data_IF_127259824667
#
_entry.id   IF_127259824667
#
_cell.length_a   1.000
_cell.length_b   1.000
_cell.length_c   1.000
_cell.angle_alpha   90.00
_cell.angle_beta   90.00
_cell.angle_gamma   90.00
#
_symmetry.space_group_name_H-M   'P 1'
#
loop_
_entity.id
_entity.type
_entity.pdbx_description
1 polymer ?
#
# COMPACT_ATOMS: atom_id res chain seq x y z
N UNK A 1 -30.64 34.36 -37.93
CA UNK A 1 -30.42 32.64 -37.44
C UNK A 1 -29.40 32.28 -37.08
N UNK A 2 -28.68 32.62 -35.52
CA UNK A 2 -27.77 31.76 -35.65
C UNK A 2 -28.29 30.54 -34.77
N UNK A 3 -26.88 29.55 -34.88
CA UNK A 3 -27.38 27.93 -34.65
C UNK A 3 -27.37 28.21 -33.13
N UNK A 4 -27.97 27.54 -32.10
CA UNK A 4 -27.97 27.34 -30.61
C UNK A 4 -26.56 26.55 -30.02
N UNK A 5 -26.22 25.60 -31.06
CA UNK A 5 -25.58 24.54 -30.61
C UNK A 5 -23.40 24.93 -30.52
N UNK A 6 -23.24 25.48 -30.76
CA UNK A 6 -21.55 26.15 -31.04
C UNK A 6 -21.58 26.58 -29.46
N UNK A 7 -21.66 26.43 -28.38
CA UNK A 7 -21.33 27.39 -27.17
C UNK A 7 -20.13 26.34 -26.42
N UNK A 8 -20.12 24.83 -26.67
CA UNK A 8 -19.69 23.79 -25.63
C UNK A 8 -18.21 23.15 -25.59
N UNK A 9 -17.89 24.84 -26.31
CA UNK A 9 -15.86 24.17 -26.20
C UNK A 9 -15.43 25.35 -26.36
N UNK A 10 -14.70 25.69 -25.27
CA UNK A 10 -13.65 26.59 -24.78
C UNK A 10 -13.85 28.09 -24.64
N UNK A 11 -14.06 28.70 -23.96
CA UNK A 11 -14.20 30.18 -23.39
C UNK A 11 -13.32 30.99 -23.96
N UNK A 12 -11.71 30.00 -24.13
CA UNK A 12 -10.49 30.24 -23.88
C UNK A 12 -9.46 29.78 -25.47
N UNK A 13 -9.85 30.75 -26.60
CA UNK A 13 -8.81 30.69 -27.90
C UNK A 13 -7.35 29.70 -27.72
N UNK A 14 -7.33 28.83 -28.40
CA UNK A 14 -6.14 27.93 -28.49
C UNK A 14 -5.01 28.24 -28.76
N UNK A 15 -4.89 29.91 -29.06
CA UNK A 15 -3.89 30.92 -28.94
C UNK A 15 -3.59 30.94 -27.55
N UNK A 16 -3.98 31.31 -26.70
CA UNK A 16 -4.14 31.64 -25.16
C UNK A 16 -3.87 30.44 -24.41
N UNK A 17 -4.51 29.50 -24.60
CA UNK A 17 -3.59 28.17 -24.53
C UNK A 17 -2.42 27.76 -24.06
N UNK A 18 -1.92 28.15 -25.53
CA UNK A 18 -0.58 27.65 -25.97
C UNK A 18 0.82 29.13 -24.90
N UNK A 19 -0.65 30.06 -24.82
CA UNK A 19 0.09 31.36 -23.90
C UNK A 19 0.75 31.00 -22.60
N UNK A 20 -0.19 30.36 -22.06
CA UNK A 20 -0.58 30.22 -20.99
C UNK A 20 0.78 29.05 -20.52
N UNK A 21 1.00 28.43 -21.80
CA UNK A 21 2.00 27.21 -21.09
C UNK A 21 3.57 27.75 -21.15
N UNK A 22 4.01 29.32 -21.35
CA UNK A 22 4.63 29.85 -21.17
C UNK A 22 4.62 30.66 -20.40
N UNK A 23 5.11 29.92 -18.78
CA UNK A 23 4.94 30.55 -16.90
C UNK A 23 4.61 31.84 -17.12
N UNK A 24 3.11 31.50 -16.69
CA UNK A 24 2.59 32.56 -15.87
C UNK A 24 2.97 33.82 -14.95
N UNK A 25 3.08 34.94 -14.72
CA UNK A 25 3.45 35.66 -13.82
C UNK A 25 2.78 35.70 -12.61
N UNK A 26 3.69 35.45 -11.69
CA UNK A 26 2.81 35.28 -10.09
C UNK A 26 1.55 35.86 -9.96
N UNK A 27 1.24 37.11 -10.53
CA UNK A 27 0.02 38.09 -10.31
C UNK A 27 -1.11 37.49 -10.96
N UNK A 28 -0.92 37.04 -12.56
CA UNK A 28 -2.00 35.76 -12.98
C UNK A 28 -1.87 34.41 -12.59
N UNK A 29 -1.79 33.49 -11.84
CA UNK A 29 -1.32 32.21 -11.17
C UNK A 29 -2.57 32.98 -10.05
N UNK A 30 -1.94 34.10 -9.09
CA UNK A 30 -3.08 34.34 -7.82
C UNK A 30 -4.70 34.60 -8.38
N UNK A 31 -4.83 35.44 -9.62
CA UNK A 31 -5.90 35.41 -9.98
C UNK A 31 -7.01 34.08 -10.33
N UNK A 32 -6.22 33.28 -11.25
CA UNK A 32 -6.67 32.24 -11.47
C UNK A 32 -7.13 31.07 -10.27
N UNK A 33 -6.23 31.71 -9.57
CA UNK A 33 -6.83 30.57 -8.26
C UNK A 33 -7.69 31.64 -7.41
N UNK A 34 -7.93 32.73 -6.97
CA UNK A 34 -9.06 33.71 -7.14
C UNK A 34 -10.45 33.11 -7.77
N UNK A 35 -10.12 33.07 -8.99
CA UNK A 35 -10.98 32.59 -9.92
C UNK A 35 -11.82 31.12 -9.85
N UNK A 36 -11.00 30.12 -9.20
CA UNK A 36 -11.19 28.71 -8.77
C UNK A 36 -12.33 28.85 -7.17
N UNK A 37 -11.98 29.16 -6.80
CA UNK A 37 -12.50 30.09 -5.21
C UNK A 37 -13.93 30.37 -5.77
N UNK A 38 -13.94 31.23 -6.32
CA UNK A 38 -15.09 31.90 -6.86
C UNK A 38 -16.30 31.28 -7.50
N UNK A 39 -15.85 30.51 -8.68
CA UNK A 39 -16.52 29.44 -9.36
C UNK A 39 -16.77 28.46 -8.44
N UNK A 40 -16.53 27.84 -7.75
CA UNK A 40 -17.07 26.83 -6.77
C UNK A 40 -17.55 27.19 -5.33
N UNK A 41 -17.64 28.66 -5.24
CA UNK A 41 -18.37 29.01 -4.72
C UNK A 41 -20.17 29.51 -5.17
N UNK A 42 -20.39 29.39 -6.39
CA UNK A 42 -21.72 30.01 -7.33
C UNK A 42 -22.33 28.62 -8.24
N UNK A 43 -21.21 27.66 -8.01
CA UNK A 43 -21.66 26.76 -8.57
C UNK A 43 -22.74 25.98 -7.65
N UNK A 44 -23.96 25.79 -8.17
CA UNK A 44 -24.89 24.81 -7.55
C UNK A 44 -25.68 23.97 -8.80
N UNK A 45 -25.00 24.15 -10.06
CA UNK A 45 -24.84 23.16 -11.17
C UNK A 45 -24.09 22.43 -12.01
N UNK A 46 -24.22 21.15 -12.78
CA UNK A 46 -23.16 20.60 -13.25
C UNK A 46 -22.73 21.23 -14.24
N UNK A 47 -23.01 22.46 -15.07
CA UNK A 47 -22.19 23.28 -15.84
C UNK A 47 -21.00 24.06 -15.69
N UNK A 48 -21.38 24.43 -14.14
CA UNK A 48 -20.12 25.23 -13.55
C UNK A 48 -19.21 24.28 -13.10
N UNK A 49 -19.32 23.29 -12.61
CA UNK A 49 -18.01 22.17 -12.11
C UNK A 49 -17.03 22.33 -12.96
N UNK A 50 -17.56 22.67 -14.54
CA UNK A 50 -16.36 22.11 -15.91
C UNK A 50 -15.33 23.71 -15.58
N UNK A 51 -15.61 24.93 -14.98
CA UNK A 51 -14.82 26.14 -14.76
C UNK A 51 -13.85 25.92 -13.81
N UNK A 52 -14.20 25.27 -12.36
CA UNK A 52 -13.35 25.14 -11.68
C UNK A 52 -12.12 24.27 -11.96
N UNK A 53 -12.45 22.76 -12.57
CA UNK A 53 -11.42 21.71 -13.40
C UNK A 53 -10.48 22.08 -14.33
N UNK A 54 -11.28 23.23 -15.42
CA UNK A 54 -10.77 23.82 -16.18
C UNK A 54 -9.42 24.97 -16.04
N UNK A 55 -10.39 25.85 -14.66
CA UNK A 55 -8.88 26.91 -14.10
C UNK A 55 -7.78 25.93 -13.79
N UNK A 56 -8.24 25.40 -12.95
CA UNK A 56 -6.90 23.48 -12.12
C UNK A 56 -5.90 23.61 -13.48
N UNK A 57 -6.71 22.72 -14.47
CA UNK A 57 -5.63 22.38 -15.58
C UNK A 57 -5.05 23.35 -15.98
N UNK A 58 -5.12 24.47 -16.12
CA UNK A 58 -4.72 25.76 -16.66
C UNK A 58 -3.83 25.63 -15.83
N UNK A 59 -3.77 25.77 -14.29
CA UNK A 59 -3.14 26.02 -12.86
C UNK A 59 -1.81 24.71 -13.41
N UNK A 60 -2.09 23.82 -13.51
CA UNK A 60 -1.13 22.86 -13.44
C UNK A 60 0.06 22.90 -15.10
N UNK A 61 -0.61 23.62 -16.31
CA UNK A 61 0.76 23.35 -16.72
C UNK A 61 1.50 24.85 -16.46
N UNK A 62 1.56 25.20 -15.22
CA UNK A 62 2.60 26.38 -14.62
C UNK A 62 3.45 25.01 -13.82
N UNK A 63 4.91 24.93 -14.06
CA UNK A 63 6.03 24.74 -13.61
C UNK A 63 6.28 25.28 -11.80
N UNK A 64 5.57 26.66 -11.97
CA UNK A 64 6.14 27.22 -10.86
C UNK A 64 5.00 28.39 -9.99
N UNK A 65 4.05 27.61 -9.27
CA UNK A 65 2.86 28.27 -8.48
C UNK A 65 3.86 28.44 -7.58
N UNK A 66 3.15 29.73 -6.44
CA UNK A 66 3.23 30.63 -5.35
C UNK A 66 2.48 29.41 -4.16
N UNK A 67 3.95 28.27 -3.40
CA UNK A 67 3.52 27.92 -2.21
C UNK A 67 2.57 27.82 -1.52
N UNK A 68 2.56 29.20 -0.93
CA UNK A 68 0.94 29.58 -0.21
C UNK A 68 -0.58 29.30 -0.70
N UNK A 69 -0.54 29.63 -2.21
CA UNK A 69 -1.50 29.61 -2.70
C UNK A 69 -2.11 27.92 -3.55
N UNK A 70 -1.12 27.66 -3.08
CA UNK A 70 -1.13 25.59 -3.89
C UNK A 70 -1.37 25.35 -2.41
N UNK A 71 -0.89 25.40 -1.24
CA UNK A 71 -1.47 24.77 -0.12
C UNK A 71 -3.01 25.56 0.30
N UNK A 72 -3.45 26.90 -0.09
CA UNK A 72 -4.59 27.16 0.05
C UNK A 72 -5.66 25.91 -0.63
N UNK A 73 -5.09 25.76 -2.28
CA UNK A 73 -5.76 24.96 -2.85
C UNK A 73 -6.08 23.40 -2.53
N UNK A 74 -4.83 22.85 -1.83
CA UNK A 74 -4.83 21.70 -1.24
C UNK A 74 -5.85 21.57 -0.16
N UNK A 75 -5.80 22.47 0.79
CA UNK A 75 -6.40 22.46 1.83
C UNK A 75 -8.28 22.61 1.62
N UNK A 76 -8.40 23.20 0.85
CA UNK A 76 -9.58 23.58 0.40
C UNK A 76 -10.52 22.23 -0.09
N UNK A 77 -9.51 21.40 -1.04
CA UNK A 77 -10.06 20.16 -2.30
C UNK A 77 -9.97 19.28 -1.50
N UNK A 78 -9.25 19.08 -0.30
CA UNK A 78 -9.01 17.97 0.33
C UNK A 78 -9.50 16.81 0.55
N UNK A 79 -11.41 17.35 0.96
CA UNK A 79 -12.22 16.80 1.06
C UNK A 79 -13.70 16.95 -0.33
N UNK A 80 -12.94 17.40 -1.02
CA UNK A 80 -13.91 18.26 -1.75
C UNK A 80 -14.57 16.74 -2.94
N UNK A 81 -14.96 17.01 -4.45
CA UNK A 81 -15.90 15.85 -5.32
C UNK A 81 -14.44 15.10 -5.85
N UNK A 82 -14.25 13.95 -5.94
CA UNK A 82 -13.19 13.26 -6.53
C UNK A 82 -12.59 14.01 -8.06
N UNK A 83 -13.52 14.00 -8.89
CA UNK A 83 -13.13 15.60 -10.31
C UNK A 83 -12.36 16.43 -9.79
N UNK A 84 -12.63 17.30 -8.68
CA UNK A 84 -11.67 18.71 -8.24
C UNK A 84 -10.32 18.15 -7.58
N UNK A 85 -10.96 16.98 -6.80
CA UNK A 85 -9.50 16.24 -6.14
C UNK A 85 -8.33 15.88 -6.98
N UNK A 86 -9.06 15.27 -8.24
CA UNK A 86 -8.08 14.78 -9.29
C UNK A 86 -7.42 16.36 -10.03
N UNK A 87 -8.52 17.07 -10.25
CA UNK A 87 -7.44 18.25 -10.91
C UNK A 87 -6.76 19.01 -9.90
N UNK A 88 -6.82 19.21 -9.04
CA UNK A 88 -5.68 19.67 -7.92
C UNK A 88 -4.28 18.47 -7.69
N UNK A 89 -4.72 17.33 -7.69
CA UNK A 89 -3.96 16.61 -7.22
C UNK A 89 -2.91 16.98 -8.86
N UNK A 90 -3.66 16.87 -10.00
CA UNK A 90 -2.27 16.79 -11.27
C UNK A 90 -1.74 18.22 -11.01
N UNK A 91 -2.54 18.82 -10.65
CA UNK A 91 -2.18 20.81 -10.45
C UNK A 91 -0.64 20.39 -9.55
N UNK A 92 -0.62 19.72 -8.51
CA UNK A 92 0.36 20.01 -7.71
C UNK A 92 1.83 18.87 -8.31
N UNK A 93 1.24 17.94 -8.82
CA UNK A 93 2.15 16.82 -9.43
C UNK A 93 2.87 17.30 -10.68
N UNK A 94 2.12 18.47 -10.99
CA UNK A 94 3.13 18.95 -12.03
C UNK A 94 3.95 19.87 -11.87
N UNK A 95 4.19 20.39 -10.59
CA UNK A 95 4.90 21.34 -9.66
C UNK A 95 6.68 20.58 -9.90
N UNK A 96 7.20 21.51 -10.46
CA UNK A 96 8.77 20.84 -10.04
C UNK A 96 9.19 20.87 -8.58
N UNK A 97 8.77 21.62 -7.76
CA UNK A 97 9.13 21.07 -6.10
C UNK A 97 7.69 21.65 -5.36
N UNK A 98 7.40 20.46 -4.37
CA UNK A 98 6.50 20.84 -3.21
C UNK A 98 6.94 21.34 -1.88
N UNK A 99 6.67 22.12 -1.28
CA UNK A 99 6.94 22.32 0.07
C UNK A 99 6.28 21.06 1.10
N UNK A 100 6.79 20.85 2.15
CA UNK A 100 6.77 19.65 2.92
C UNK A 100 4.80 19.75 3.62
N UNK A 101 4.05 20.84 3.73
CA UNK A 101 3.10 21.03 3.99
C UNK A 101 1.99 20.79 2.38
N UNK A 102 2.73 20.39 1.27
CA UNK A 102 2.13 20.24 0.24
C UNK A 102 2.11 18.85 -0.39
N UNK A 103 2.98 18.43 0.45
CA UNK A 103 3.67 16.82 0.25
C UNK A 103 2.94 16.24 1.17
N UNK A 104 2.39 16.42 2.66
CA UNK A 104 1.59 16.10 3.51
C UNK A 104 0.16 16.24 2.82
N UNK A 105 -0.67 17.05 2.45
CA UNK A 105 -1.83 17.39 1.56
C UNK A 105 -2.16 16.10 0.41
N UNK A 106 -0.78 16.14 -0.26
CA UNK A 106 -0.26 15.08 -1.23
C UNK A 106 -0.65 13.98 -1.00
N UNK A 107 -0.23 13.71 0.30
CA UNK A 107 -0.17 11.97 0.96
C UNK A 107 -1.75 11.53 0.98
N UNK A 108 -2.50 12.73 1.78
CA UNK A 108 -3.75 12.55 2.51
C UNK A 108 -4.73 12.05 1.10
N UNK A 109 -4.39 12.38 -0.18
CA UNK A 109 -5.06 11.97 -1.56
C UNK A 109 -5.16 10.35 -1.47
N UNK A 110 -4.03 9.50 -0.57
CA UNK A 110 -3.72 8.34 -0.92
C UNK A 110 -4.44 7.76 -0.02
N UNK A 111 -5.29 8.04 0.98
CA UNK A 111 -6.89 7.43 1.60
C UNK A 111 -8.00 7.69 0.33
N UNK A 112 -8.09 8.55 -0.30
CA UNK A 112 -8.91 7.77 -1.54
C UNK A 112 -9.19 6.58 -2.01
N UNK A 113 -10.20 6.47 -2.56
CA UNK A 113 -10.25 5.23 -3.57
C UNK A 113 -10.71 5.13 -4.77
N UNK A 114 -10.16 6.23 -5.79
CA UNK A 114 -9.96 6.67 -6.96
C UNK A 114 -8.77 6.27 -7.21
N UNK A 115 -8.52 4.81 -7.63
CA UNK A 115 -6.93 4.61 -8.33
C UNK A 115 -6.37 5.12 -8.89
N UNK A 116 -7.14 6.26 -9.77
CA UNK A 116 -6.66 6.78 -11.22
C UNK A 116 -5.68 8.09 -10.46
N UNK A 117 -6.76 8.76 -9.36
CA UNK A 117 -5.98 10.02 -8.51
C UNK A 117 -4.73 9.25 -7.52
N UNK A 118 -5.11 8.65 -7.02
CA UNK A 118 -3.92 8.05 -6.07
C UNK A 118 -2.90 7.49 -6.62
N UNK A 119 -2.81 6.82 -7.93
CA UNK A 119 -1.85 6.21 -8.69
C UNK A 119 -0.83 7.54 -9.59
N UNK A 120 -1.21 8.84 -10.10
CA UNK A 120 -0.29 10.00 -9.84
C UNK A 120 0.02 10.91 -8.67
N UNK A 121 -0.53 10.31 -7.48
CA UNK A 121 -0.03 11.23 -6.74
C UNK A 121 1.27 10.35 -5.86
N UNK A 122 1.26 8.94 -6.27
CA UNK A 122 1.75 7.28 -5.74
C UNK A 122 2.90 8.18 -6.76
N UNK A 123 3.20 8.21 -7.83
CA UNK A 123 4.18 8.11 -9.05
C UNK A 123 4.98 9.37 -8.47
N UNK A 124 4.59 10.59 -8.20
CA UNK A 124 5.10 11.59 -8.22
C UNK A 124 5.87 11.42 -6.91
N UNK A 125 5.59 10.85 -5.57
CA UNK A 125 6.02 10.46 -3.84
C UNK A 125 7.38 9.56 -4.44
N UNK A 126 7.07 8.70 -5.13
CA UNK A 126 7.66 7.75 -5.10
C UNK A 126 9.18 8.17 -6.44
N UNK A 127 9.27 9.15 -7.01
CA UNK A 127 9.96 10.51 -7.46
C UNK A 127 11.10 10.91 -6.72
N UNK A 128 10.47 11.33 -5.12
CA UNK A 128 11.08 11.68 -4.17
C UNK A 128 12.32 11.04 -3.53
N UNK A 129 13.36 11.36 -3.61
CA UNK A 129 14.06 10.78 -2.63
C UNK A 129 14.12 10.76 -1.55
N UNK A 130 13.82 11.67 -0.87
CA UNK A 130 13.87 11.65 0.86
C UNK A 130 12.37 12.59 0.97
N UNK A 131 10.99 11.77 2.11
CA UNK A 131 9.98 12.52 1.82
C UNK A 131 10.06 13.19 3.40
N UNK A 132 9.14 14.08 3.65
CA UNK A 132 8.90 14.95 5.55
C UNK A 132 8.23 13.64 6.30
N UNK A 133 9.16 14.04 7.52
CA UNK A 133 8.68 12.78 8.59
C UNK A 133 7.36 12.54 8.79
N UNK A 134 6.81 14.08 8.69
CA UNK A 134 5.17 14.35 8.32
C UNK A 134 3.87 13.17 7.51
N UNK A 135 4.82 13.21 6.69
CA UNK A 135 3.97 12.42 5.33
C UNK A 135 4.60 10.60 5.03
N UNK A 136 5.55 10.30 6.28
CA UNK A 136 5.38 9.26 6.26
C UNK A 136 5.25 8.16 7.32
N UNK A 137 5.12 9.38 8.52
CA UNK A 137 3.96 8.92 9.49
C UNK A 137 2.45 8.99 9.29
N UNK A 138 2.02 9.62 8.29
CA UNK A 138 0.55 9.43 7.51
C UNK A 138 0.54 8.33 7.38
N UNK A 139 1.28 7.85 6.34
CA UNK A 139 1.38 6.58 5.14
C UNK A 139 1.69 5.35 6.22
N UNK A 140 2.49 5.46 6.96
CA UNK A 140 2.56 3.94 8.10
C UNK A 140 1.03 4.03 9.01
N UNK A 141 0.55 5.00 9.16
CA UNK A 141 -0.51 4.92 10.38
C UNK A 141 -2.05 4.44 9.24
N UNK A 142 -1.91 5.28 7.91
CA UNK A 142 -3.18 4.96 7.18
C UNK A 142 -2.71 3.25 6.57
N UNK A 143 -1.65 2.39 6.09
CA UNK A 143 -1.62 1.16 5.94
C UNK A 143 -2.62 0.02 6.58
N UNK A 144 -2.82 0.40 8.16
CA UNK A 144 -4.21 -0.85 7.92
C UNK A 144 -5.56 -0.12 7.73
N UNK A 145 -5.78 0.61 7.32
CA UNK A 145 -7.39 1.53 6.63
C UNK A 145 -7.01 2.03 5.64
N UNK A 146 -6.44 2.52 4.26
CA UNK A 146 -6.23 3.18 4.00
C UNK A 146 -7.18 2.00 2.60
N UNK A 147 -7.91 2.16 1.22
CA UNK A 147 -8.50 1.51 0.24
C UNK A 147 -7.56 0.74 -0.27
N UNK A 148 -6.73 1.27 -0.54
CA UNK A 148 -5.23 0.92 -1.58
C UNK A 148 -3.99 0.71 -0.64
N UNK A 149 -3.89 -0.09 0.31
CA UNK A 149 -2.26 -0.44 1.04
C UNK A 149 -0.89 -0.16 0.10
N UNK A 150 -1.11 -0.83 -0.95
CA UNK A 150 0.27 -1.19 -1.58
C UNK A 150 0.49 0.04 -2.31
N UNK A 151 -0.48 1.73 -2.46
CA UNK A 151 0.51 2.45 -2.34
C UNK A 151 1.61 3.45 -1.35
N UNK A 152 1.04 3.72 -0.04
CA UNK A 152 1.93 3.59 1.15
C UNK A 152 3.08 3.08 1.60
N UNK A 153 2.54 1.53 1.36
CA UNK A 153 3.80 0.93 1.39
C UNK A 153 4.68 0.83 0.15
N UNK A 154 4.61 0.84 -0.75
CA UNK A 154 5.91 0.94 -2.15
C UNK A 154 6.41 2.14 -1.79
N UNK A 155 5.56 3.29 -1.40
CA UNK A 155 6.37 4.45 -1.21
C UNK A 155 7.13 4.75 0.21
N UNK A 156 6.84 3.73 1.11
CA UNK A 156 7.19 3.72 2.39
C UNK A 156 8.77 2.63 2.03
N UNK A 157 8.30 1.67 1.44
CA UNK A 157 9.93 0.68 1.10
C UNK A 157 10.83 1.13 0.19
N UNK A 158 10.49 2.25 -0.47
CA UNK A 158 11.40 2.91 -1.63
C UNK A 158 12.02 4.26 -0.78
N UNK A 159 12.02 4.65 0.34
CA UNK A 159 12.68 5.16 0.90
C UNK A 159 14.05 5.15 1.47
N UNK A 160 14.83 6.04 1.26
CA UNK A 160 16.81 5.29 1.49
C UNK A 160 16.95 5.25 3.44
N UNK A 161 15.71 5.34 4.00
CA UNK A 161 16.13 4.84 5.38
C UNK A 161 14.65 5.94 5.96
N UNK A 162 14.08 4.49 7.05
CA UNK A 162 13.02 5.03 7.83
C UNK A 162 13.39 5.27 9.18
N UNK A 163 12.96 6.56 9.51
CA UNK A 163 13.30 6.65 11.20
C UNK A 163 12.50 5.82 12.04
N UNK A 164 13.13 5.39 13.22
CA UNK A 164 12.64 4.45 14.21
C UNK A 164 11.02 4.57 14.41
N UNK A 165 10.68 6.00 14.48
CA UNK A 165 9.20 6.43 14.72
C UNK A 165 8.42 5.35 13.66
N UNK A 166 8.96 5.69 12.36
CA UNK A 166 8.15 5.52 11.13
C UNK A 166 7.78 4.05 11.03
N UNK A 167 9.12 3.14 11.36
CA UNK A 167 9.11 2.12 11.47
C UNK A 167 8.41 1.19 12.52
N UNK A 168 8.38 2.27 13.72
CA UNK A 168 6.94 1.46 15.27
C UNK A 168 6.00 1.53 14.10
N UNK A 169 5.60 2.68 13.59
CA UNK A 169 4.00 2.69 13.17
C UNK A 169 3.51 2.00 12.30
N UNK A 170 4.66 1.92 11.47
CA UNK A 170 4.57 0.36 10.31
C UNK A 170 4.11 -1.02 11.32
N UNK A 171 5.03 -1.16 11.82
CA UNK A 171 5.15 -2.41 12.83
C UNK A 171 3.48 -2.47 13.56
N UNK A 172 2.64 -1.33 14.13
CA UNK A 172 1.92 -1.41 15.02
C UNK A 172 0.59 -1.50 14.05
N UNK A 173 0.87 -0.77 12.47
CA UNK A 173 -0.69 -1.29 11.29
C UNK A 173 -0.28 -2.82 11.37
N UNK A 174 1.25 -3.34 10.94
CA UNK A 174 1.36 -4.85 10.78
C UNK A 174 0.66 -5.41 11.97
N UNK A 175 0.54 -5.26 13.41
CA UNK A 175 -0.43 -5.79 14.60
C UNK A 175 -1.61 -6.12 14.48
N UNK A 176 -2.05 -4.60 13.18
CA UNK A 176 -3.81 -4.69 13.13
C UNK A 176 -4.12 -5.49 11.95
N UNK A 177 -2.98 -5.41 10.61
CA UNK A 177 -3.37 -5.53 9.69
C UNK A 177 -4.63 -7.28 9.61
N UNK A 178 -5.26 -7.30 8.38
CA UNK A 178 -5.95 -8.37 8.14
C UNK A 178 -4.60 -8.98 7.44
N UNK A 179 -5.17 -10.37 6.72
CA UNK A 179 -4.14 -11.42 5.87
C UNK A 179 -4.07 -10.85 4.44
N UNK A 180 -5.42 -10.10 4.37
CA UNK A 180 -5.08 -9.16 3.03
C UNK A 180 -4.16 -8.30 3.08
N UNK A 181 -4.01 -7.58 4.19
CA UNK A 181 -3.38 -6.20 4.13
C UNK A 181 -2.41 -6.55 4.29
N UNK A 182 -1.57 -7.97 4.99
CA UNK A 182 -0.65 -7.91 5.49
C UNK A 182 0.88 -7.91 4.51
N UNK A 183 0.49 -8.52 3.38
CA UNK A 183 1.73 -8.68 2.16
C UNK A 183 2.53 -6.97 2.09
N UNK A 184 1.60 -6.06 1.83
CA UNK A 184 1.56 -5.05 1.74
C UNK A 184 2.60 -4.01 3.00
N UNK A 185 2.05 -4.29 3.89
CA UNK A 185 2.61 -3.71 5.22
C UNK A 185 4.13 -4.56 5.60
N UNK A 186 4.49 -5.98 4.90
CA UNK A 186 5.64 -6.58 5.09
C UNK A 186 6.13 -5.56 4.08
N UNK A 187 5.90 -5.86 2.99
CA UNK A 187 6.98 -4.76 1.71
C UNK A 187 7.05 -3.31 1.75
N UNK A 188 6.54 -2.72 2.59
CA UNK A 188 6.93 -1.63 3.54
C UNK A 188 8.27 -1.79 4.29
N UNK A 189 8.31 -3.14 5.23
CA UNK A 189 9.02 -2.95 6.33
C UNK A 189 10.38 -3.67 5.50
N UNK A 190 10.26 -4.68 4.88
CA UNK A 190 11.19 -5.90 4.32
C UNK A 190 12.66 -5.42 3.77
N UNK A 191 12.62 -3.82 3.20
CA UNK A 191 13.19 -3.27 2.58
C UNK A 191 14.12 -2.59 3.34
N UNK A 192 14.20 -2.28 4.67
CA UNK A 192 15.16 -1.63 5.65
C UNK A 192 15.34 -2.82 5.92
N UNK A 193 17.06 -2.56 6.60
CA UNK A 193 17.71 -3.17 7.55
C UNK A 193 17.13 -3.56 8.95
N UNK A 194 16.81 -2.09 9.15
CA UNK A 194 16.30 -1.82 10.66
C UNK A 194 15.42 -2.51 10.97
N UNK A 195 14.72 -3.08 10.02
CA UNK A 195 13.30 -4.29 10.64
C UNK A 195 14.06 -5.71 10.85
N UNK A 196 14.78 -5.80 10.42
CA UNK A 196 15.42 -7.14 10.88
C UNK A 196 15.82 -6.99 11.91
N UNK A 197 16.91 -5.87 12.35
CA UNK A 197 16.95 -5.63 13.26
C UNK A 197 16.31 -5.63 15.05
N UNK A 198 15.07 -5.54 14.36
CA UNK A 198 14.37 -5.66 15.51
C UNK A 198 13.31 -6.67 15.55
N UNK A 199 13.66 -7.45 15.04
CA UNK A 199 13.00 -9.24 14.88
C UNK A 199 12.79 -9.70 15.93
N UNK A 200 13.93 -9.79 16.71
CA UNK A 200 14.75 -10.38 18.55
C UNK A 200 13.37 -9.84 19.70
N UNK A 201 13.50 -7.92 18.99
CA UNK A 201 12.42 -7.56 20.18
C UNK A 201 10.84 -7.88 20.05
N UNK A 202 10.77 -8.00 19.05
CA UNK A 202 9.08 -8.60 18.03
C UNK A 202 8.57 -9.33 19.50
N UNK A 203 7.32 -9.03 19.67
CA UNK A 203 6.25 -10.36 20.47
C UNK A 203 6.12 -11.72 19.74
N UNK A 204 6.44 -12.76 20.40
CA UNK A 204 5.82 -13.94 19.72
C UNK A 204 5.23 -14.27 18.68
N UNK A 205 3.73 -13.80 19.07
CA UNK A 205 2.77 -13.71 17.89
C UNK A 205 2.95 -12.90 16.19
N UNK A 206 3.77 -11.85 16.51
CA UNK A 206 4.41 -10.87 15.76
C UNK A 206 4.87 -12.08 14.38
N UNK A 207 6.55 -12.34 15.18
CA UNK A 207 7.12 -13.42 14.90
C UNK A 207 6.79 -14.89 14.26
N UNK A 208 5.78 -15.21 14.89
CA UNK A 208 5.12 -16.26 14.29
C UNK A 208 4.43 -16.10 13.30
N UNK A 209 3.58 -14.81 12.84
CA UNK A 209 2.80 -14.24 11.69
C UNK A 209 3.87 -14.17 10.57
N UNK A 210 4.90 -13.26 10.96
CA UNK A 210 6.27 -13.64 10.12
C UNK A 210 6.80 -15.00 9.22
N UNK A 211 6.97 -15.58 10.28
CA UNK A 211 7.73 -16.92 10.16
C UNK A 211 6.99 -17.40 8.76
N UNK A 212 5.22 -17.51 9.24
CA UNK A 212 4.51 -17.91 8.63
C UNK A 212 4.52 -17.52 6.70
N UNK A 213 5.24 -16.48 7.14
CA UNK A 213 5.01 -15.38 5.52
C UNK A 213 6.33 -15.91 4.77
N UNK A 214 7.40 -15.94 5.35
CA UNK A 214 8.75 -16.48 5.29
C UNK A 214 8.83 -17.92 4.78
N UNK A 215 8.25 -18.70 5.34
CA UNK A 215 7.92 -19.74 5.25
C UNK A 215 6.84 -20.29 3.72
N UNK A 216 6.13 -19.46 4.03
CA UNK A 216 5.23 -19.54 2.22
C UNK A 216 6.18 -19.54 1.40
N UNK A 217 6.46 -18.05 1.31
CA UNK A 217 7.96 -17.48 0.17
C UNK A 217 8.95 -18.66 0.36
N UNK A 218 9.77 -18.58 0.69
CA UNK A 218 11.05 -19.82 0.75
C UNK A 218 10.49 -20.92 -0.39
N UNK A 219 9.29 -21.38 -0.69
CA UNK A 219 8.75 -22.40 -1.58
C UNK A 219 9.17 -21.89 -3.37
N UNK A 220 9.05 -20.90 -3.29
CA UNK A 220 9.01 -20.28 -4.68
C UNK A 220 10.78 -18.88 -5.08
N UNK A 221 10.78 -18.57 -3.55
CA UNK A 221 11.60 -17.61 -3.33
C UNK A 221 12.80 -18.07 -2.48
N UNK A 222 14.03 -17.34 -2.95
CA UNK A 222 15.05 -17.45 -2.13
C UNK A 222 15.37 -16.53 -0.99
N UNK A 223 14.23 -17.24 0.16
CA UNK A 223 14.32 -16.41 1.79
C UNK A 223 14.47 -17.99 2.26
N UNK A 224 15.65 -17.22 2.83
CA UNK A 224 16.34 -18.46 3.91
C UNK A 224 16.68 -17.31 5.15
N UNK A 225 16.35 -18.34 6.38
CA UNK A 225 16.54 -17.85 7.63
C UNK A 225 17.87 -19.02 8.49
N UNK A 226 18.75 -18.27 8.96
CA UNK A 226 19.31 -19.53 9.97
C UNK A 226 20.21 -19.12 10.61
N UNK A 227 20.45 -20.27 11.87
CA UNK A 227 21.60 -19.79 13.12
C UNK A 227 22.86 -20.05 12.56
N UNK A 228 23.75 -19.11 12.42
CA UNK A 228 24.91 -19.63 12.61
C UNK A 228 25.86 -18.23 13.58
N UNK A 229 27.15 -19.39 14.19
CA UNK A 229 27.96 -18.90 14.77
C UNK A 229 27.20 -17.48 16.41
N UNK A 230 25.98 -17.68 16.73
CA UNK A 230 25.20 -16.87 17.86
C UNK A 230 24.55 -15.78 16.56
N UNK A 231 24.49 -15.79 15.39
CA UNK A 231 24.00 -14.64 14.96
C UNK A 231 22.50 -15.11 14.38
N UNK A 232 21.35 -14.71 13.83
CA UNK A 232 20.67 -15.00 12.77
C UNK A 232 20.98 -14.62 11.29
N UNK A 233 21.25 -15.21 10.82
CA UNK A 233 21.70 -15.09 9.13
C UNK A 233 20.53 -15.27 8.52
N UNK A 234 20.49 -13.65 7.86
CA UNK A 234 19.27 -13.43 6.76
C UNK A 234 19.68 -13.35 5.65
N UNK A 235 18.96 -14.04 4.54
CA UNK A 235 19.49 -14.45 3.37
C UNK A 235 17.88 -14.16 2.26
N UNK A 236 17.51 -12.54 2.19
CA UNK A 236 16.73 -12.25 0.80
C UNK A 236 17.58 -11.54 -0.42
N UNK A 237 16.18 -11.58 -1.23
CA UNK A 237 16.89 -10.88 -2.20
C UNK A 237 17.01 -9.25 -1.64
N UNK A 238 16.04 -8.40 -0.86
CA UNK A 238 16.46 -7.54 -0.10
C UNK A 238 17.37 -7.30 0.89
N UNK A 239 17.57 -8.05 1.40
CA UNK A 239 18.69 -7.83 2.56
C UNK A 239 19.50 -9.83 2.74
N UNK A 240 21.06 -9.33 2.96
CA UNK A 240 22.13 -10.23 3.15
C UNK A 240 22.44 -9.74 4.38
N UNK A 241 22.36 -10.68 5.74
CA UNK A 241 23.22 -9.93 6.88
C UNK A 241 23.13 -10.83 8.13
N UNK A 242 23.92 -11.13 8.80
CA UNK A 242 24.11 -11.72 9.94
C UNK A 242 23.65 -11.05 10.95
N UNK A 243 22.78 -11.16 12.04
CA UNK A 243 22.53 -10.07 13.12
C UNK A 243 23.05 -10.81 13.98
N UNK A 244 23.99 -10.05 14.94
CA UNK A 244 24.25 -10.98 16.51
C UNK A 244 22.89 -10.86 17.50
N UNK A 245 22.93 -11.72 18.46
CA UNK A 245 21.78 -11.94 18.77
C UNK A 245 22.47 -12.45 20.48
N UNK A 246 21.77 -11.58 21.49
CA UNK A 246 22.15 -13.06 23.06
C UNK A 246 21.49 -14.16 22.81
N UNK A 247 21.88 -15.23 23.56
CA UNK A 247 21.62 -16.41 23.86
C UNK A 247 20.04 -16.42 24.17
N UNK A 248 18.93 -15.74 25.09
CA UNK A 248 17.95 -16.01 24.94
C UNK A 248 16.96 -15.09 23.84
N UNK A 249 17.15 -14.39 23.25
CA UNK A 249 16.68 -14.15 22.19
C UNK A 249 16.32 -14.85 20.79
N UNK A 250 18.13 -15.57 21.03
CA UNK A 250 18.05 -16.98 19.86
C UNK A 250 17.31 -17.93 19.94
N UNK A 251 17.46 -18.56 21.54
CA UNK A 251 16.51 -19.62 21.86
C UNK A 251 15.07 -19.23 21.22
N UNK A 252 14.59 -17.91 21.90
CA UNK A 252 13.28 -17.87 21.66
C UNK A 252 12.69 -17.99 20.09
N UNK A 253 13.47 -17.53 19.27
CA UNK A 253 13.14 -17.43 18.11
C UNK A 253 13.49 -18.45 17.27
N UNK A 254 14.78 -19.37 17.50
CA UNK A 254 14.86 -20.78 17.28
C UNK A 254 13.43 -21.52 17.42
N UNK A 255 13.25 -21.75 19.16
CA UNK A 255 11.71 -22.26 19.32
C UNK A 255 10.72 -21.63 18.11
N UNK A 256 10.34 -20.55 18.00
CA UNK A 256 9.56 -19.80 17.45
C UNK A 256 9.35 -20.19 15.69
N UNK A 257 10.24 -20.34 15.43
CA UNK A 257 10.67 -21.09 13.78
C UNK A 257 10.04 -22.38 13.64
N UNK A 258 11.18 -23.26 14.82
CA UNK A 258 10.78 -24.56 14.61
C UNK A 258 9.29 -24.47 14.59
N UNK A 259 8.36 -24.10 16.01
CA UNK A 259 7.30 -24.66 15.92
C UNK A 259 6.21 -23.89 15.04
N UNK A 260 6.37 -22.92 14.50
CA UNK A 260 5.70 -22.22 13.44
C UNK A 260 6.10 -23.17 11.85
N UNK A 261 6.76 -24.05 11.86
CA UNK A 261 7.40 -24.94 10.33
C UNK A 261 6.22 -25.97 11.19
N UNK A 262 6.39 -26.59 12.28
CA UNK A 262 5.73 -27.68 12.96
C UNK A 262 4.20 -27.54 12.53
N UNK A 263 3.35 -26.47 13.42
CA UNK A 263 2.66 -25.88 13.07
C UNK A 263 1.53 -25.76 11.55
N UNK A 264 2.62 -25.16 10.75
CA UNK A 264 1.96 -25.06 9.24
C UNK A 264 2.05 -26.52 8.48
N UNK A 265 3.65 -27.55 8.78
CA UNK A 265 3.42 -28.32 8.19
C UNK A 265 2.00 -29.57 8.89
N UNK A 266 1.43 -29.81 10.03
CA UNK A 266 0.33 -30.07 10.60
C UNK A 266 -0.65 -29.27 9.94
N UNK A 267 -0.85 -28.27 9.63
CA UNK A 267 -2.04 -27.54 9.15
C UNK A 267 -2.08 -28.17 7.25
N UNK A 268 -1.32 -28.41 7.03
CA UNK A 268 -0.56 -28.66 5.40
C UNK A 268 -1.66 -30.12 5.20
N UNK A 269 -1.26 -31.04 6.66
CA UNK A 269 -1.50 -31.95 6.30
C UNK A 269 -3.15 -32.63 6.11
N UNK A 270 -3.44 -31.93 7.30
CA UNK A 270 -5.13 -31.67 7.78
C UNK A 270 -5.90 -31.30 6.32
N UNK A 271 -5.18 -30.45 5.48
CA UNK A 271 -5.73 -29.62 4.45
C UNK A 271 -5.49 -30.57 3.21
N UNK A 272 -4.58 -31.11 2.84
CA UNK A 272 -4.52 -32.10 2.42
C UNK A 272 -5.42 -33.46 2.75
N UNK A 273 -5.68 -33.91 3.84
CA UNK A 273 -6.49 -34.85 3.95
C UNK A 273 -8.09 -34.17 3.96
N UNK A 274 -8.39 -33.15 4.32
CA UNK A 274 -9.75 -32.60 4.28
C UNK A 274 -10.10 -32.40 2.52
N UNK A 275 -9.15 -32.10 1.90
CA UNK A 275 -9.14 -31.98 0.24
C UNK A 275 -9.61 -33.66 -0.21
N UNK A 276 -8.58 -34.56 0.19
CA UNK A 276 -8.40 -35.56 -0.16
C UNK A 276 -10.43 -36.07 0.40
N UNK A 277 -10.07 -35.67 1.42
CA UNK A 277 -12.04 -36.27 1.80
C UNK A 277 -13.13 -35.36 0.98
N UNK A 278 -12.86 -34.21 0.99
CA UNK A 278 -14.33 -34.18 -0.16
C UNK A 278 -14.05 -34.33 -1.47
N UNK A 279 -12.59 -34.77 -2.24
CA UNK A 279 -12.43 -35.37 -3.62
C UNK A 279 -13.16 -36.46 -3.11
N UNK A 280 -12.70 -37.43 -2.42
CA UNK A 280 -13.32 -39.32 -2.46
C UNK A 280 -14.99 -38.60 -1.93
N UNK A 281 -15.41 -38.02 -1.26
CA UNK A 281 -16.91 -37.90 -1.21
C UNK A 281 -17.40 -37.57 -2.45
N UNK A 282 -16.93 -36.72 -3.18
CA UNK A 282 -17.61 -35.72 -4.47
C UNK A 282 -17.66 -37.42 -5.68
N UNK A 283 -16.61 -37.87 -5.72
CA UNK A 283 -16.28 -39.11 -6.43
C UNK A 283 -17.19 -40.48 -6.21
N UNK A 284 -17.27 -40.86 -4.46
CA UNK A 284 -18.38 -41.35 -4.18
C UNK A 284 -19.89 -41.22 -4.51
N UNK A 285 -20.29 -40.01 -4.52
CA UNK A 285 -21.52 -39.67 -5.14
C UNK A 285 -21.61 -40.10 -6.70
N UNK A 286 -20.93 -40.06 -7.20
CA UNK A 286 -20.62 -40.59 -9.03
C UNK A 286 -20.57 -41.76 -8.95
N UNK A 287 -20.45 -42.75 -8.26
CA UNK A 287 -19.84 -44.15 -8.28
C UNK A 287 -21.01 -44.80 -7.41
N UNK A 288 -20.55 -46.29 -7.84
CA UNK A 288 -21.20 -47.60 -7.51
C UNK A 288 -21.20 -47.65 -6.15
N UNK A 289 -22.04 -48.51 -4.69
CA UNK A 289 -21.93 -48.99 -3.52
C UNK A 289 -20.25 -49.28 -3.22
N UNK A 290 -20.25 -50.20 -4.20
CA UNK A 290 -18.76 -50.94 -3.63
C UNK A 290 -17.55 -50.01 -3.83
N UNK A 291 -17.71 -48.83 -4.31
CA UNK A 291 -16.88 -47.52 -4.16
C UNK A 291 -16.64 -46.94 -2.67
N UNK A 292 -17.81 -46.72 -2.29
CA UNK A 292 -18.17 -46.31 -0.63
C UNK A 292 -17.29 -47.23 0.11
N UNK A 293 -17.51 -48.52 0.14
CA UNK A 293 -16.84 -49.48 1.14
C UNK A 293 -15.45 -49.44 1.19
N UNK A 294 -14.35 -49.09 -0.06
CA UNK A 294 -13.18 -48.86 -0.42
C UNK A 294 -12.55 -47.47 0.09
N UNK A 295 -13.35 -46.54 -0.24
CA UNK A 295 -12.90 -44.94 0.42
C UNK A 295 -13.34 -45.00 1.73
N UNK A 296 -14.30 -45.78 2.79
CA UNK A 296 -14.38 -45.89 4.28
C UNK A 296 -13.40 -46.28 4.97
N UNK A 297 -13.04 -47.96 4.35
CA UNK A 297 -11.72 -48.64 5.13
C UNK A 297 -10.05 -47.19 4.84
N UNK A 298 -10.00 -46.72 3.48
CA UNK A 298 -8.89 -45.91 3.45
C UNK A 298 -9.26 -44.91 4.84
N UNK A 299 -10.36 -44.57 4.83
CA UNK A 299 -10.45 -43.20 5.68
C UNK A 299 -10.16 -43.79 6.81
N UNK A 300 -10.50 -45.09 7.62
CA UNK A 300 -10.31 -45.47 9.20
C UNK A 300 -8.68 -45.84 9.24
N UNK A 301 -8.09 -46.10 7.96
CA UNK A 301 -6.42 -46.08 8.46
C UNK A 301 -5.94 -45.02 8.26
N UNK A 302 -6.24 -44.25 7.71
CA UNK A 302 -6.16 -42.59 7.37
C UNK A 302 -5.93 -41.82 8.95
N UNK A 303 -7.27 -41.79 9.58
CA UNK A 303 -7.69 -41.39 11.10
C UNK A 303 -7.19 -42.23 12.14
N UNK A 304 -7.13 -43.48 11.76
CA UNK A 304 -5.78 -44.36 12.86
C UNK A 304 -4.27 -43.75 12.89
N UNK A 305 -3.98 -43.65 11.45
CA UNK A 305 -2.40 -43.24 11.18
C UNK A 305 -2.55 -41.54 11.82
N UNK A 306 -3.62 -40.60 12.19
CA UNK A 306 -3.19 -39.29 12.27
C UNK A 306 -3.95 -39.39 13.76
N UNK A 307 -4.53 -40.45 14.77
CA UNK A 307 -4.34 -40.49 15.89
C UNK A 307 -3.41 -41.03 16.66
N UNK A 308 -2.56 -42.15 16.30
CA UNK A 308 -1.27 -42.48 16.46
C UNK A 308 0.09 -41.33 16.39
N UNK A 309 -0.12 -40.06 15.39
CA UNK A 309 0.81 -38.84 15.70
C UNK A 309 0.62 -38.02 15.95
N UNK A 310 -0.70 -37.71 16.89
CA UNK A 310 -0.84 -36.84 17.56
C UNK A 310 -0.23 -36.58 19.20
N UNK A 311 0.76 -37.29 19.23
CA UNK A 311 1.48 -37.12 20.64
C UNK A 311 2.65 -36.03 20.40
#
# INVERSE_FOLDING_TARGET
MVDPQDHHTSRFDPIFRSALRRGLPPDLGNRLLELAELADLEGEGEEEEGDVEYILDLLGAQPFLPPGKLLQLSERFVTSDDRIARAVVKTLVAQAHLPPPLILALTRFLDRADNALVLDATLWLLEQSELPLEALALMARMLPTVPIPEFPAIILSRQPSLPSEIMNLALSAFRLATDERYAEIHEALEHHDAFYRMLPQLPVHDLQRLCRIWLRRSLGERVNFYFRDGSLVVDTPDFQGAIPMPLYQRIKLRLVFRLTVVACTRASEIERARSWIRGSVAWTRSHSPWAFALVATSLAVILRWVALYSI
#
